data_IF_416484595531
#
_entry.id   IF_416484595531
#
_cell.length_a   1.000
_cell.length_b   1.000
_cell.length_c   1.000
_cell.angle_alpha   90.00
_cell.angle_beta   90.00
_cell.angle_gamma   90.00
#
_symmetry.space_group_name_H-M   'P 1'
#
loop_
_entity.id
_entity.type
_entity.pdbx_description
1 polymer ?
#
# COMPACT_ATOMS: atom_id res chain seq x y z
N UNK A 1 10.27 -10.70 -55.13
CA UNK A 1 11.47 -9.65 -54.84
C UNK A 1 10.11 -8.56 -54.85
N UNK A 2 10.20 -7.95 -53.41
CA UNK A 2 10.25 -6.59 -52.75
C UNK A 2 9.51 -6.39 -51.80
N UNK A 3 9.63 -6.37 -50.58
CA UNK A 3 9.52 -5.99 -49.32
C UNK A 3 8.71 -4.38 -49.87
N UNK A 4 7.87 -3.79 -48.84
CA UNK A 4 7.86 -2.58 -48.33
C UNK A 4 6.97 -2.91 -46.44
N UNK A 5 7.77 -2.03 -45.91
CA UNK A 5 7.07 -1.84 -44.22
C UNK A 5 6.52 -0.61 -44.79
N UNK A 6 5.32 0.24 -43.87
CA UNK A 6 4.60 0.85 -44.05
C UNK A 6 4.70 1.45 -41.93
N UNK A 7 5.29 1.04 -41.34
CA UNK A 7 4.97 1.44 -39.71
C UNK A 7 4.19 2.71 -39.38
N UNK A 8 2.66 2.84 -38.30
CA UNK A 8 3.05 3.69 -37.39
C UNK A 8 2.16 5.39 -37.63
N UNK A 9 1.45 5.48 -37.85
CA UNK A 9 0.89 7.19 -37.23
C UNK A 9 -0.75 7.34 -37.41
N UNK A 10 -1.26 6.87 -37.87
CA UNK A 10 -2.67 6.58 -38.26
C UNK A 10 -4.00 6.67 -36.61
N UNK A 11 -3.47 6.14 -35.43
CA UNK A 11 -4.40 6.39 -34.65
C UNK A 11 -4.72 7.41 -33.43
N UNK A 12 -3.49 8.54 -33.62
CA UNK A 12 -3.53 9.67 -32.72
C UNK A 12 -4.52 10.95 -32.92
N UNK A 13 -4.26 11.14 -34.59
CA UNK A 13 -5.03 11.99 -35.34
C UNK A 13 -6.54 11.60 -35.04
N UNK A 14 -7.22 10.50 -35.37
CA UNK A 14 -8.62 10.47 -35.20
C UNK A 14 -9.08 10.15 -33.89
N UNK A 15 -8.03 10.55 -32.59
CA UNK A 15 -8.87 10.61 -31.49
C UNK A 15 -9.25 11.89 -31.29
N UNK A 16 -8.34 12.96 -32.02
CA UNK A 16 -7.98 14.25 -31.72
C UNK A 16 -9.54 14.97 -32.34
N UNK A 17 -9.63 14.35 -33.98
CA UNK A 17 -10.85 14.56 -34.43
C UNK A 17 -12.35 13.98 -33.92
N UNK A 18 -12.38 13.22 -33.46
CA UNK A 18 -13.59 12.64 -32.13
C UNK A 18 -13.59 13.58 -31.44
N UNK A 19 -12.63 14.35 -30.38
CA UNK A 19 -12.76 15.24 -29.50
C UNK A 19 -13.25 16.71 -29.73
N UNK A 20 -13.49 16.76 -31.31
CA UNK A 20 -14.12 18.57 -32.00
C UNK A 20 -15.18 17.84 -31.78
N UNK A 21 -15.47 16.54 -32.24
CA UNK A 21 -17.20 16.58 -32.75
C UNK A 21 -18.45 16.59 -31.45
N UNK A 22 -17.82 16.52 -30.03
CA UNK A 22 -18.71 16.01 -29.47
C UNK A 22 -18.72 17.92 -28.76
N UNK A 23 -20.27 18.27 -28.91
CA UNK A 23 -20.99 19.40 -28.72
C UNK A 23 -20.51 19.90 -26.84
N UNK A 24 -20.64 21.29 -26.55
CA UNK A 24 -19.73 22.03 -25.33
C UNK A 24 -20.97 21.68 -24.14
N UNK A 25 -22.16 21.17 -24.23
CA UNK A 25 -22.80 20.72 -23.35
C UNK A 25 -22.87 19.57 -22.67
N UNK A 26 -21.65 18.26 -23.35
CA UNK A 26 -21.41 17.18 -22.95
C UNK A 26 -20.00 17.23 -22.18
N UNK A 27 -19.25 17.99 -22.03
CA UNK A 27 -17.88 18.79 -21.34
C UNK A 27 -17.87 18.79 -19.81
N UNK A 28 -18.92 18.37 -18.72
CA UNK A 28 -19.04 18.47 -17.42
C UNK A 28 -18.99 16.99 -16.85
N UNK A 29 -17.65 16.61 -16.12
CA UNK A 29 -17.62 15.74 -15.27
C UNK A 29 -17.30 14.59 -15.92
N UNK A 30 -16.00 14.49 -16.59
CA UNK A 30 -14.68 13.27 -15.90
C UNK A 30 -14.44 13.14 -14.69
N UNK A 31 -14.71 12.69 -13.86
CA UNK A 31 -13.97 12.89 -12.49
C UNK A 31 -12.70 12.03 -13.04
N UNK A 32 -11.38 12.45 -13.72
CA UNK A 32 -10.84 11.86 -13.44
C UNK A 32 -10.00 12.23 -11.93
N UNK A 33 -9.97 11.35 -11.10
CA UNK A 33 -9.39 10.60 -10.29
C UNK A 33 -7.73 10.16 -11.01
N UNK A 34 -7.38 10.98 -11.80
CA UNK A 34 -5.58 10.47 -11.81
C UNK A 34 -5.41 10.15 -10.66
N UNK A 35 -4.51 9.14 -10.42
CA UNK A 35 -3.64 8.85 -9.30
C UNK A 35 -2.89 10.04 -9.65
N UNK A 36 -2.44 11.36 -8.45
CA UNK A 36 -1.76 11.67 -8.32
C UNK A 36 -0.41 10.90 -8.06
N UNK A 37 0.47 11.66 -9.79
CA UNK A 37 1.22 10.72 -9.53
C UNK A 37 2.53 11.34 -8.04
N UNK A 38 2.69 9.84 -7.40
CA UNK A 38 3.74 10.45 -6.72
C UNK A 38 4.77 10.54 -7.09
N UNK A 39 5.35 11.35 -7.67
CA UNK A 39 6.45 11.55 -8.60
C UNK A 39 8.18 11.81 -7.54
N UNK A 40 7.58 11.83 -6.22
CA UNK A 40 8.69 12.18 -5.26
C UNK A 40 8.77 11.13 -4.07
N UNK A 41 8.21 9.70 -4.11
CA UNK A 41 8.06 9.12 -3.22
C UNK A 41 9.75 8.50 -3.14
N UNK A 42 10.20 8.72 -2.28
CA UNK A 42 11.89 8.00 -1.94
C UNK A 42 11.77 6.91 -0.72
N UNK A 43 11.37 5.66 -1.65
CA UNK A 43 11.76 4.31 -0.41
C UNK A 43 12.44 4.16 0.28
N UNK A 44 14.00 4.56 -0.16
CA UNK A 44 15.14 4.35 0.97
C UNK A 44 14.89 5.59 1.83
N UNK A 45 14.43 6.73 1.41
CA UNK A 45 14.89 7.99 2.73
C UNK A 45 13.44 8.07 3.77
N UNK A 46 12.28 7.00 2.82
CA UNK A 46 10.97 7.49 3.63
C UNK A 46 11.04 7.57 5.07
N UNK A 47 10.63 8.18 6.20
CA UNK A 47 10.53 8.18 7.47
C UNK A 47 10.09 7.00 8.18
N UNK A 48 8.95 6.08 7.44
CA UNK A 48 8.10 5.07 8.05
C UNK A 48 8.59 3.93 8.61
N UNK A 49 9.80 3.74 8.07
CA UNK A 49 10.60 2.22 8.27
C UNK A 49 10.75 2.44 9.61
N UNK A 50 12.06 3.31 9.71
CA UNK A 50 12.50 3.77 11.46
C UNK A 50 11.55 4.31 12.65
N UNK A 51 10.44 4.86 11.75
CA UNK A 51 9.08 4.96 12.65
C UNK A 51 8.76 4.06 13.25
N UNK A 52 8.54 2.91 12.30
CA UNK A 52 7.41 1.40 12.51
C UNK A 52 8.65 0.75 13.56
N UNK A 53 10.19 0.62 13.24
CA UNK A 53 10.82 0.31 14.43
C UNK A 53 10.95 0.87 15.52
N UNK A 54 10.90 2.07 15.96
CA UNK A 54 11.01 2.47 17.11
C UNK A 54 9.19 2.52 18.05
N UNK A 55 8.46 1.95 17.10
CA UNK A 55 7.36 1.76 17.96
C UNK A 55 7.40 0.36 18.15
N UNK A 56 8.06 -0.30 17.60
CA UNK A 56 8.63 -1.91 18.13
C UNK A 56 9.35 -1.76 19.24
N UNK A 57 10.28 -1.61 18.90
CA UNK A 57 11.19 -0.94 20.18
C UNK A 57 10.58 -0.45 21.62
N UNK A 58 9.61 0.25 21.48
CA UNK A 58 9.30 1.21 22.42
C UNK A 58 7.70 0.55 23.52
N UNK A 59 6.98 -0.11 22.54
CA UNK A 59 5.43 -0.58 22.56
C UNK A 59 5.49 -2.36 22.03
N UNK A 60 6.45 -2.87 21.43
CA UNK A 60 5.86 -4.14 21.40
C UNK A 60 5.82 -5.37 23.13
N UNK A 61 5.09 -5.54 23.05
CA UNK A 61 4.60 -6.76 24.30
C UNK A 61 5.53 -7.63 24.79
N UNK A 62 6.13 -8.02 23.51
CA UNK A 62 7.02 -9.35 24.03
C UNK A 62 8.52 -9.63 23.33
N UNK A 63 9.15 -8.68 23.82
CA UNK A 63 10.41 -7.81 23.08
C UNK A 63 11.48 -9.51 22.59
N UNK A 64 11.05 -10.81 23.74
CA UNK A 64 12.25 -11.80 23.14
C UNK A 64 11.72 -12.15 21.57
N UNK A 65 10.94 -11.87 21.05
CA UNK A 65 9.93 -12.20 19.52
C UNK A 65 10.92 -11.14 18.81
N UNK A 66 11.53 -9.99 18.87
CA UNK A 66 12.50 -9.06 18.40
C UNK A 66 13.40 -9.74 17.86
N UNK A 67 13.40 -10.36 16.70
CA UNK A 67 14.54 -10.86 16.21
C UNK A 67 14.75 -10.47 14.96
N UNK A 68 16.18 -9.20 14.93
CA UNK A 68 16.04 -8.47 13.94
C UNK A 68 16.69 -9.18 12.50
N UNK A 69 17.42 -10.12 12.75
CA UNK A 69 17.75 -10.80 11.55
C UNK A 69 16.35 -11.73 10.70
N UNK A 70 15.86 -12.28 11.71
CA UNK A 70 14.66 -13.06 11.20
C UNK A 70 13.56 -12.07 10.62
N UNK A 71 13.18 -11.11 11.01
CA UNK A 71 12.30 -9.79 10.65
C UNK A 71 12.89 -9.21 9.50
N UNK A 72 14.30 -9.21 9.31
CA UNK A 72 14.49 -8.80 7.69
C UNK A 72 14.63 -9.83 6.26
N UNK A 73 14.85 -10.97 7.24
CA UNK A 73 14.64 -12.28 6.07
C UNK A 73 13.21 -12.41 5.48
N UNK A 74 12.24 -12.28 6.87
CA UNK A 74 10.99 -12.30 6.58
C UNK A 74 10.52 -11.28 5.62
N UNK A 75 10.93 -9.81 5.76
CA UNK A 75 10.59 -8.45 4.83
C UNK A 75 11.02 -9.20 3.54
N UNK A 76 12.20 -9.58 3.16
CA UNK A 76 12.89 -9.57 2.09
C UNK A 76 11.82 -11.56 1.32
N UNK A 77 11.73 -12.22 2.50
CA UNK A 77 10.54 -13.43 1.41
C UNK A 77 9.06 -12.62 0.93
N UNK A 78 8.80 -11.41 1.70
CA UNK A 78 7.43 -10.90 1.32
C UNK A 78 7.61 -10.14 0.08
N UNK A 79 8.71 -9.19 0.29
CA UNK A 79 9.09 -9.07 -1.46
C UNK A 79 9.06 -10.04 -2.36
N UNK A 80 9.61 -10.49 -2.75
CA UNK A 80 10.11 -12.04 -3.28
C UNK A 80 8.47 -12.18 -3.74
N UNK A 81 7.31 -12.68 -2.74
CA UNK A 81 6.23 -13.01 -3.05
C UNK A 81 5.19 -12.15 -3.80
N UNK A 82 5.43 -10.45 -3.36
CA UNK A 82 4.80 -9.80 -4.14
C UNK A 82 5.33 -9.07 -5.19
N UNK A 83 6.38 -9.24 -5.72
CA UNK A 83 6.97 -8.48 -6.51
C UNK A 83 7.57 -9.44 -7.62
N UNK A 84 6.92 -9.88 -8.47
CA UNK A 84 7.82 -10.99 -9.41
C UNK A 84 9.23 -10.48 -10.38
N UNK A 85 9.87 -9.65 -10.00
CA UNK A 85 11.07 -9.22 -10.56
C UNK A 85 12.06 -9.31 -9.70
N UNK A 86 11.53 -9.47 -8.35
CA UNK A 86 12.39 -9.46 -6.87
C UNK A 86 12.19 -11.07 -6.65
N UNK A 87 13.78 -11.68 -6.77
CA UNK A 87 14.14 -12.90 -6.51
C UNK A 87 15.26 -12.57 -5.18
N UNK A 88 14.85 -13.42 -4.17
CA UNK A 88 15.95 -13.44 -2.81
C UNK A 88 16.29 -15.21 -2.59
N UNK A 89 17.67 -14.96 -2.73
CA UNK A 89 18.46 -16.04 -2.59
C UNK A 89 19.23 -15.74 -1.50
N UNK A 90 18.62 -16.88 -0.71
CA UNK A 90 19.65 -16.78 0.75
C UNK A 90 20.86 -18.20 1.01
N UNK A 91 22.28 -17.86 0.86
CA UNK A 91 23.17 -18.87 0.56
C UNK A 91 23.56 -19.38 2.29
N UNK A 92 22.85 -20.54 1.88
CA UNK A 92 22.72 -22.28 2.72
C UNK A 92 24.09 -21.76 3.69
N UNK A 93 24.22 -21.71 5.18
CA UNK A 93 25.59 -22.02 5.71
C UNK A 93 25.72 -20.53 5.50
N UNK A 94 25.25 -19.29 5.50
CA UNK A 94 25.88 -18.53 5.09
C UNK A 94 25.00 -17.06 6.23
N UNK A 95 25.39 -16.06 6.06
CA UNK A 95 24.81 -15.05 6.45
C UNK A 95 24.68 -13.73 5.37
N UNK A 96 24.82 -14.41 3.87
CA UNK A 96 24.51 -13.57 2.70
C UNK A 96 23.14 -14.02 1.95
N UNK A 97 22.72 -12.54 1.76
CA UNK A 97 21.93 -12.68 0.83
C UNK A 97 22.08 -12.28 -0.71
N UNK A 98 21.54 -13.16 -1.53
CA UNK A 98 21.42 -12.56 -2.79
C UNK A 98 20.55 -12.24 -3.76
N UNK A 99 20.10 -10.93 -3.58
CA UNK A 99 19.15 -10.09 -4.65
C UNK A 99 19.12 -10.20 -5.61
N UNK A 100 18.40 -10.41 -6.76
CA UNK A 100 17.75 -9.94 -8.13
C UNK A 100 16.97 -9.35 -8.69
N UNK A 101 17.20 -8.60 -9.09
CA UNK A 101 16.00 -7.16 -9.49
C UNK A 101 16.50 -7.24 -11.43
N UNK A 102 15.32 -7.71 -12.23
CA UNK A 102 15.91 -7.73 -13.58
C UNK A 102 17.20 -8.36 -13.47
N UNK A 103 18.30 -7.72 -14.99
CA UNK A 103 19.65 -8.07 -14.58
C UNK A 103 20.29 -7.36 -13.32
N UNK A 104 19.85 -6.53 -12.77
CA UNK A 104 21.15 -6.33 -11.67
C UNK A 104 20.89 -7.39 -10.53
N UNK A 105 21.99 -7.58 -9.70
CA UNK A 105 22.37 -8.20 -8.94
C UNK A 105 23.34 -7.97 -7.61
N UNK A 106 22.27 -8.20 -6.31
CA UNK A 106 23.89 -7.18 -5.31
C UNK A 106 23.64 -8.28 -3.95
N UNK A 107 24.91 -9.05 -3.24
CA UNK A 107 25.14 -9.72 -2.43
C UNK A 107 24.83 -8.70 -1.24
N UNK A 108 23.88 -8.74 0.04
CA UNK A 108 23.74 -8.10 0.75
C UNK A 108 24.43 -9.46 2.08
N UNK A 109 24.95 -8.53 3.27
CA UNK A 109 25.18 -9.40 4.33
C UNK A 109 24.45 -8.83 5.61
N UNK A 110 24.22 -10.09 6.31
CA UNK A 110 23.04 -10.48 7.45
C UNK A 110 23.79 -10.23 8.59
N UNK A 111 25.29 -10.42 8.64
CA UNK A 111 26.38 -10.60 9.90
C UNK A 111 25.96 -9.56 10.73
N UNK A 112 25.84 -8.43 10.56
CA UNK A 112 25.83 -7.14 11.17
C UNK A 112 24.62 -6.54 11.47
N UNK A 113 23.31 -7.50 10.74
CA UNK A 113 22.11 -7.01 11.86
C UNK A 113 21.76 -7.88 12.79
N UNK A 114 22.07 -7.32 13.83
CA UNK A 114 22.09 -8.05 15.18
C UNK A 114 21.07 -7.19 16.74
N UNK A 115 21.30 -5.70 15.58
CA UNK A 115 19.89 -4.92 16.65
C UNK A 115 19.20 -4.14 15.44
N UNK A 116 17.78 -3.78 16.40
CA UNK A 116 16.55 -2.96 15.21
C UNK A 116 17.28 -1.74 14.74
N UNK A 117 18.53 -1.11 14.87
CA UNK A 117 19.28 0.30 14.45
C UNK A 117 19.77 -0.43 13.33
N UNK A 118 20.41 -1.32 13.29
CA UNK A 118 20.96 -2.01 12.21
C UNK A 118 20.42 -2.92 11.23
N UNK A 119 19.28 -3.53 11.25
CA UNK A 119 18.02 -3.60 10.61
C UNK A 119 17.93 -2.38 9.86
N UNK A 120 17.36 -1.52 10.89
CA UNK A 120 17.17 0.03 9.93
C UNK A 120 17.71 0.31 8.67
N UNK A 121 18.85 0.35 8.94
CA UNK A 121 20.39 0.54 8.20
C UNK A 121 20.40 -0.40 6.67
N UNK A 122 20.17 -1.63 7.02
CA UNK A 122 20.29 -3.02 6.25
C UNK A 122 18.95 -2.48 5.05
N UNK A 123 17.91 -2.48 5.96
CA UNK A 123 16.86 -2.10 5.19
C UNK A 123 16.83 -0.98 3.94
N UNK A 124 16.98 -0.17 4.45
CA UNK A 124 17.75 1.18 3.93
C UNK A 124 18.46 1.34 2.70
N UNK A 125 19.74 0.26 2.74
CA UNK A 125 20.73 -0.05 1.72
C UNK A 125 19.94 -1.20 0.52
N UNK A 126 18.81 -1.95 0.93
CA UNK A 126 18.09 -3.16 0.36
C UNK A 126 17.14 -2.48 -0.69
N UNK A 127 16.39 -1.24 0.07
CA UNK A 127 15.77 -0.23 -0.37
C UNK A 127 15.98 1.00 -1.96
N UNK A 128 17.41 1.25 -1.28
CA UNK A 128 18.11 1.96 -2.24
C UNK A 128 18.49 1.00 -3.80
N UNK A 129 18.66 -0.25 -3.43
CA UNK A 129 19.43 -1.13 -4.22
C UNK A 129 17.66 -1.55 -5.21
N UNK A 130 16.63 -1.57 -4.97
CA UNK A 130 15.02 -1.66 -5.21
C UNK A 130 15.15 -0.26 -6.35
N UNK A 131 15.35 0.51 -5.44
CA UNK A 131 14.43 1.97 -6.23
C UNK A 131 15.02 2.08 -7.29
N UNK A 132 16.73 1.47 -7.30
CA UNK A 132 17.80 2.07 -8.48
C UNK A 132 17.24 0.80 -9.85
N UNK A 133 16.91 0.23 -9.59
CA UNK A 133 16.24 -1.07 -11.21
C UNK A 133 14.87 -1.73 -10.52
N UNK A 134 14.36 -0.83 -10.50
CA UNK A 134 12.71 -1.07 -10.22
C UNK A 134 12.18 -0.60 -11.51
N UNK A 135 11.46 -0.95 -11.82
CA UNK A 135 10.31 -0.86 -13.44
C UNK A 135 9.47 0.24 -12.63
N UNK A 136 9.34 1.23 -13.89
CA UNK A 136 8.45 2.79 -13.52
C UNK A 136 6.84 2.27 -12.88
N UNK A 137 6.70 1.28 -13.25
CA UNK A 137 5.54 0.40 -13.36
C UNK A 137 4.85 0.23 -12.01
N UNK A 138 5.77 -0.47 -10.99
CA UNK A 138 5.27 -0.82 -9.65
C UNK A 138 5.64 0.34 -8.71
N UNK A 139 4.35 0.64 -7.54
CA UNK A 139 4.18 1.50 -6.58
C UNK A 139 5.67 1.63 -5.56
N UNK A 140 6.33 2.48 -5.68
CA UNK A 140 7.16 2.40 -4.70
C UNK A 140 6.70 2.29 -2.81
N UNK A 141 5.47 2.66 -2.59
CA UNK A 141 4.91 2.52 -1.24
C UNK A 141 4.25 1.22 -1.01
N UNK A 142 3.94 0.55 -2.30
CA UNK A 142 3.39 -0.68 -2.27
C UNK A 142 4.43 -1.36 -1.83
N UNK A 143 6.04 -1.66 -2.67
CA UNK A 143 6.73 -2.45 -2.00
C UNK A 143 7.41 -2.06 -0.16
N UNK A 144 7.19 -0.15 0.32
CA UNK A 144 7.57 -0.17 1.20
C UNK A 144 6.37 -1.09 2.40
N UNK A 145 5.21 -1.48 2.22
CA UNK A 145 3.96 -1.70 2.65
C UNK A 145 4.32 -3.32 2.94
N UNK A 146 4.51 -3.96 1.75
CA UNK A 146 4.88 -5.61 1.57
C UNK A 146 6.01 -5.45 2.22
N UNK A 147 7.58 -5.02 2.07
CA UNK A 147 8.30 -5.27 3.23
C UNK A 147 8.32 -5.33 4.57
N UNK A 148 7.98 -3.84 4.77
CA UNK A 148 7.32 -3.66 6.37
C UNK A 148 6.18 -4.64 6.76
N UNK A 149 5.15 -5.25 6.50
CA UNK A 149 4.48 -6.08 6.96
C UNK A 149 5.29 -7.62 6.96
N UNK A 150 5.84 -8.04 5.77
CA UNK A 150 6.50 -8.62 6.03
C UNK A 150 7.65 -9.42 7.39
N UNK A 151 8.32 -8.22 7.78
CA UNK A 151 9.07 -7.94 8.17
C UNK A 151 8.03 -7.84 10.31
N UNK A 152 6.96 -7.44 10.15
CA UNK A 152 6.13 -7.44 10.90
C UNK A 152 5.54 -8.71 11.22
N UNK A 153 4.84 -9.56 10.41
CA UNK A 153 5.27 -10.84 10.44
C UNK A 153 5.65 -12.24 11.51
N UNK A 154 6.91 -11.86 11.12
CA UNK A 154 8.11 -12.36 11.48
C UNK A 154 8.24 -12.35 13.31
N UNK A 155 7.20 -11.17 13.64
CA UNK A 155 7.40 -10.40 15.45
C UNK A 155 6.06 -11.89 15.46
N UNK A 156 5.04 -11.45 14.58
CA UNK A 156 3.50 -12.28 15.10
C UNK A 156 2.26 -12.41 13.82
N UNK A 157 1.92 -13.59 13.88
CA UNK A 157 0.58 -13.18 12.56
C UNK A 157 0.10 -12.18 12.62
N UNK A 158 -0.59 -11.62 13.55
CA UNK A 158 -1.48 -10.20 13.88
C UNK A 158 -1.30 -9.02 13.80
N UNK A 159 -0.13 -9.04 13.99
CA UNK A 159 1.29 -7.34 13.46
C UNK A 159 1.13 -7.57 11.87
N UNK A 160 0.28 -6.17 11.79
CA UNK A 160 0.12 -5.60 10.25
C UNK A 160 -0.09 -3.96 10.28
N UNK A 161 0.78 -3.40 9.19
CA UNK A 161 0.78 -2.00 9.42
C UNK A 161 -0.67 -2.04 8.29
N UNK A 162 -1.23 -0.80 7.93
CA UNK A 162 -2.34 -1.08 7.32
C UNK A 162 -2.04 0.27 6.55
N UNK A 163 -2.22 0.19 5.09
CA UNK A 163 -2.30 1.42 4.32
C UNK A 163 -3.65 2.32 4.69
N UNK A 164 -3.73 3.73 4.20
CA UNK A 164 -4.96 4.83 4.91
C UNK A 164 -6.13 4.49 4.48
N UNK A 165 -6.06 3.90 3.09
CA UNK A 165 -7.65 3.55 2.72
C UNK A 165 -8.30 1.90 3.34
N UNK A 166 -7.59 1.08 3.61
CA UNK A 166 -7.54 -0.56 4.57
C UNK A 166 -7.66 0.31 6.15
N UNK A 167 -7.41 0.96 6.71
CA UNK A 167 -7.70 1.85 7.80
C UNK A 167 -8.35 2.58 8.00
N UNK A 168 -9.09 3.29 6.99
CA UNK A 168 -10.38 3.65 6.88
C UNK A 168 -11.33 2.50 7.22
N UNK A 169 -11.15 1.76 5.93
CA UNK A 169 -12.46 0.94 6.45
C UNK A 169 -12.48 -0.07 7.47
N UNK A 170 -11.27 -0.55 7.94
CA UNK A 170 -10.77 -0.89 9.41
C UNK A 170 -11.88 -0.47 10.37
N UNK A 171 -11.48 0.99 10.73
CA UNK A 171 -11.69 2.10 11.58
C UNK A 171 -13.77 1.86 11.09
N UNK A 172 -14.12 1.97 10.06
CA UNK A 172 -15.54 1.63 9.77
C UNK A 172 -16.32 0.71 10.75
N UNK A 173 -15.54 -1.11 9.99
CA UNK A 173 -15.85 -1.89 10.57
C UNK A 173 -15.25 -2.26 12.07
N UNK A 174 -14.71 -1.62 12.70
CA UNK A 174 -14.13 -2.26 14.31
C UNK A 174 -14.97 -1.13 15.14
N UNK A 175 -15.16 0.10 14.51
CA UNK A 175 -15.76 1.36 15.71
C UNK A 175 -17.71 1.33 15.28
N UNK A 176 -17.71 1.25 14.08
CA UNK A 176 -19.19 1.64 13.41
C UNK A 176 -18.89 3.07 13.17
N UNK A 177 -17.89 3.49 13.12
CA UNK A 177 -17.75 5.28 13.17
C UNK A 177 -17.58 5.43 11.87
N UNK A 178 -18.14 5.79 10.54
CA UNK A 178 -18.03 6.69 9.69
C UNK A 178 -17.65 8.38 10.21
N UNK A 179 -16.36 8.39 10.01
CA UNK A 179 -15.49 9.38 10.53
C UNK A 179 -16.14 10.49 9.41
N UNK A 180 -16.20 10.43 8.29
CA UNK A 180 -16.85 11.66 7.20
C UNK A 180 -17.87 12.27 7.59
N UNK A 181 -19.08 11.32 7.86
CA UNK A 181 -20.70 11.92 7.84
C UNK A 181 -21.09 11.84 9.65
N UNK A 182 -19.96 11.47 10.43
CA UNK A 182 -20.37 11.77 11.49
C UNK A 182 -21.56 11.37 12.41
N UNK A 183 -21.23 10.13 12.49
CA UNK A 183 -22.44 8.94 12.84
C UNK A 183 -21.72 7.76 13.02
N UNK A 184 -22.01 6.72 14.33
CA UNK A 184 -21.97 5.48 14.06
C UNK A 184 -22.56 4.72 13.82
N UNK A 185 -22.14 3.37 13.40
CA UNK A 185 -23.50 2.25 12.79
C UNK A 185 -23.14 1.24 13.72
N UNK A 186 -23.51 0.28 12.99
CA UNK A 186 -23.39 -1.44 13.57
C UNK A 186 -23.94 -2.04 12.73
N UNK A 187 -23.54 -3.33 13.21
CA UNK A 187 -24.73 -4.62 12.44
C UNK A 187 -25.87 -5.06 13.53
N UNK A 188 -26.98 -4.88 13.70
CA UNK A 188 -28.34 -5.48 13.83
C UNK A 188 -29.20 -6.07 12.69
N UNK A 189 -29.58 -6.92 13.12
CA UNK A 189 -30.60 -8.53 12.81
C UNK A 189 -30.26 -8.25 11.70
N UNK A 190 -28.93 -8.38 11.17
CA UNK A 190 -27.88 -8.83 9.64
C UNK A 190 -27.78 -7.37 8.69
N UNK A 191 -28.47 -6.31 9.52
CA UNK A 191 -28.58 -4.86 8.46
C UNK A 191 -27.43 -4.20 8.97
N UNK A 192 -26.62 -3.20 8.28
CA UNK A 192 -26.14 -1.99 8.58
C UNK A 192 -26.98 -0.91 9.18
N UNK A 193 -27.00 -0.54 10.21
CA UNK A 193 -27.56 0.50 11.10
C UNK A 193 -26.94 1.60 11.58
N UNK A 194 -27.63 2.66 11.52
CA UNK A 194 -27.04 4.13 12.48
C UNK A 194 -27.53 3.55 14.33
N UNK A 195 -26.52 3.55 14.36
CA UNK A 195 -26.50 3.64 16.11
C UNK A 195 -27.08 4.84 16.74
N UNK A 196 -25.34 5.87 16.31
CA UNK A 196 -26.23 7.07 16.25
C UNK A 196 -25.86 8.25 15.73
N UNK A 197 -26.54 9.43 15.32
CA UNK A 197 -25.94 10.52 14.84
C UNK A 197 -25.11 11.23 15.48
N UNK A 198 -23.95 11.65 15.66
CA UNK A 198 -23.36 12.78 16.66
C UNK A 198 -23.81 14.38 16.19
N UNK A 199 -23.80 14.85 17.02
CA UNK A 199 -24.60 16.21 16.93
C UNK A 199 -23.31 17.09 15.88
N UNK A 200 -24.32 18.45 15.67
CA UNK A 200 -23.60 19.03 14.74
C UNK A 200 -22.72 18.49 13.39
N UNK A 201 -22.57 17.23 13.20
CA UNK A 201 -22.03 16.49 12.20
C UNK A 201 -23.18 16.72 10.70
N UNK A 202 -22.85 16.49 9.51
CA UNK A 202 -23.68 16.52 8.80
C UNK A 202 -24.54 14.90 8.43
N UNK A 203 -24.14 14.28 9.13
CA UNK A 203 -25.65 13.11 9.10
C UNK A 203 -26.64 13.32 10.19
N UNK A 204 -26.13 14.33 11.23
CA UNK A 204 -26.99 14.64 12.08
C UNK A 204 -28.30 16.06 11.24
N UNK A 205 -27.65 16.77 10.39
CA UNK A 205 -28.05 17.87 9.85
C UNK A 205 -28.94 17.04 8.56
N UNK A 206 -28.36 15.81 8.44
CA UNK A 206 -29.17 15.11 7.16
C UNK A 206 -30.37 14.64 7.96
N UNK A 207 -30.57 14.74 9.45
CA UNK A 207 -31.62 13.95 9.90
C UNK A 207 -31.78 12.21 10.50
N UNK A 208 -30.86 12.06 9.78
CA UNK A 208 -30.51 10.47 10.85
C UNK A 208 -30.59 10.57 11.53
N UNK A 209 -31.33 9.21 12.29
CA UNK A 209 -31.91 8.98 14.01
C UNK A 209 -30.90 7.71 13.73
N UNK A 210 -31.01 7.19 15.46
CA UNK A 210 -30.44 5.94 15.78
C UNK A 210 -32.03 5.22 15.47
N UNK A 211 -31.41 3.92 14.64
CA UNK A 211 -32.37 2.65 13.99
C UNK A 211 -32.58 3.34 12.76
N UNK A 212 -31.97 4.29 12.07
CA UNK A 212 -32.09 4.07 10.82
C UNK A 212 -31.46 2.69 10.14
N UNK A 213 -32.15 2.07 8.80
CA UNK A 213 -31.00 1.22 8.29
C UNK A 213 -30.45 1.89 7.15
N UNK A 214 -28.98 1.47 6.88
CA UNK A 214 -28.59 1.92 5.80
C UNK A 214 -29.02 0.71 4.85
N UNK A 215 -29.25 0.93 3.55
CA UNK A 215 -29.76 -0.02 2.80
C UNK A 215 -28.83 0.06 1.28
N UNK A 216 -27.88 0.90 1.14
CA UNK A 216 -27.35 1.12 -0.09
C UNK A 216 -25.96 2.60 0.20
N UNK A 217 -24.92 2.20 0.27
CA UNK A 217 -24.02 3.08 -0.30
C UNK A 217 -23.20 3.38 -1.68
N UNK A 218 -23.70 4.51 -1.93
CA UNK A 218 -23.05 4.30 -3.62
C UNK A 218 -23.88 3.45 -4.63
N UNK A 219 -22.95 2.51 -5.50
CA UNK A 219 -24.06 1.52 -6.18
C UNK A 219 -23.68 -0.04 -5.30
N UNK A 220 -23.04 0.22 -4.25
CA UNK A 220 -23.05 -1.20 -3.35
C UNK A 220 -24.18 -1.29 -2.38
N UNK A 221 -25.57 -2.49 -2.35
CA UNK A 221 -26.19 -3.00 -1.48
C UNK A 221 -25.59 -3.46 0.26
N UNK A 222 -25.94 -2.50 0.95
CA UNK A 222 -25.60 -3.42 2.56
C UNK A 222 -26.32 -4.53 3.35
#
# INVERSE_FOLDING_TARGET
MRRWRVRGVASILLLILLLLLVPASERTIAIQHAPETVTDFDLASSSLLPRVVRYIDRYYVDPERIKPKEMLKSALNQLELRVAEIQVDFLEGTDLVLMHIDQATKTFSLRKVTSLPALVEAMQQIFRFIQQHLPLSLSPQDIQYAALNGMLRALDPHSALLVPEAFSEFRVESTGSFGGLGMVVGIRDGQLTVIAPLEGTPAYKAGLKARDRIIQIEDEST
#
